data_IF_730495991898
#
_entry.id   IF_730495991898
#
_cell.length_a   1.000
_cell.length_b   1.000
_cell.length_c   1.000
_cell.angle_alpha   90.00
_cell.angle_beta   90.00
_cell.angle_gamma   90.00
#
_symmetry.space_group_name_H-M   'P 1'
#
loop_
_entity.id
_entity.type
_entity.pdbx_description
1 polymer ?
2 polymer ?
3 non-polymer ?
4 water ?
#
# COMPACT_ATOMS: atom_id res chain seq x y z
N UNK A 1 10.04 4.19 9.86
CA UNK A 1 10.54 5.56 9.63
C UNK A 1 10.74 5.87 8.14
N UNK A 2 11.38 4.94 7.45
CA UNK A 2 11.64 5.04 6.02
C UNK A 2 10.31 5.14 5.26
N UNK A 3 9.37 4.27 5.61
CA UNK A 3 8.04 4.24 4.98
C UNK A 3 7.19 5.44 5.39
N UNK A 4 7.36 5.90 6.63
CA UNK A 4 6.61 7.05 7.13
C UNK A 4 6.96 8.26 6.28
N UNK A 5 8.25 8.38 5.93
CA UNK A 5 8.74 9.47 5.11
C UNK A 5 8.11 9.42 3.71
N UNK A 6 8.02 8.23 3.14
CA UNK A 6 7.42 8.08 1.82
C UNK A 6 5.98 8.56 1.89
N UNK A 7 5.27 8.15 2.94
CA UNK A 7 3.88 8.55 3.08
C UNK A 7 3.75 10.06 3.24
N UNK A 8 4.67 10.67 3.97
CA UNK A 8 4.63 12.11 4.16
C UNK A 8 4.89 12.82 2.82
N UNK A 9 5.76 12.23 2.00
CA UNK A 9 6.09 12.79 0.69
C UNK A 9 4.90 12.67 -0.24
N UNK A 10 4.17 11.55 -0.16
CA UNK A 10 2.99 11.35 -1.01
C UNK A 10 1.93 12.40 -0.65
N UNK A 11 1.74 12.63 0.65
CA UNK A 11 0.77 13.61 1.11
C UNK A 11 1.10 15.00 0.55
N UNK A 12 2.37 15.37 0.59
CA UNK A 12 2.81 16.66 0.07
C UNK A 12 2.68 16.73 -1.46
N UNK A 13 3.09 15.66 -2.14
CA UNK A 13 3.01 15.61 -3.60
C UNK A 13 1.58 15.72 -4.10
N UNK A 14 0.63 15.21 -3.31
CA UNK A 14 -0.77 15.27 -3.71
C UNK A 14 -1.45 16.51 -3.15
N UNK A 15 -0.62 17.48 -2.76
CA UNK A 15 -1.06 18.76 -2.24
C UNK A 15 -1.85 18.77 -0.95
N UNK A 16 -1.55 17.81 -0.08
CA UNK A 16 -2.19 17.76 1.22
C UNK A 16 -1.13 18.38 2.14
N UNK A 17 -1.21 19.70 2.26
CA UNK A 17 -0.28 20.50 3.06
C UNK A 17 -0.40 20.35 4.57
N UNK A 18 -1.60 20.04 5.05
CA UNK A 18 -1.82 19.84 6.47
C UNK A 18 -2.67 18.61 6.70
N UNK A 19 -2.31 17.83 7.71
CA UNK A 19 -3.04 16.62 8.05
C UNK A 19 -2.80 16.25 9.51
N UNK A 20 -3.75 15.53 10.11
CA UNK A 20 -3.58 15.07 11.48
C UNK A 20 -2.43 14.09 11.41
N UNK A 21 -1.52 14.12 12.40
CA UNK A 21 -0.35 13.24 12.45
C UNK A 21 -0.68 11.77 12.29
N UNK A 22 -1.78 11.33 12.88
CA UNK A 22 -2.18 9.93 12.83
C UNK A 22 -2.58 9.39 11.45
N UNK A 23 -2.73 10.29 10.47
CA UNK A 23 -3.06 9.90 9.10
C UNK A 23 -1.91 9.03 8.58
N UNK A 24 -0.69 9.41 8.91
CA UNK A 24 0.49 8.67 8.49
C UNK A 24 0.41 7.25 9.07
N UNK A 25 0.04 7.15 10.34
CA UNK A 25 -0.07 5.87 11.02
C UNK A 25 -1.10 5.01 10.31
N UNK A 26 -2.26 5.61 10.03
CA UNK A 26 -3.35 4.93 9.34
C UNK A 26 -2.88 4.38 8.00
N UNK A 27 -2.11 5.19 7.28
CA UNK A 27 -1.64 4.79 5.96
C UNK A 27 -0.58 3.70 6.03
N UNK A 28 0.20 3.68 7.11
CA UNK A 28 1.21 2.64 7.27
C UNK A 28 0.48 1.33 7.58
N UNK A 29 -0.61 1.44 8.33
CA UNK A 29 -1.40 0.28 8.70
C UNK A 29 -2.09 -0.29 7.47
N UNK A 30 -2.54 0.60 6.59
CA UNK A 30 -3.18 0.17 5.36
C UNK A 30 -2.14 -0.55 4.52
N UNK A 31 -0.96 0.04 4.40
CA UNK A 31 0.13 -0.54 3.62
C UNK A 31 0.37 -1.98 4.06
N UNK A 32 0.46 -2.18 5.37
CA UNK A 32 0.71 -3.50 5.93
C UNK A 32 -0.43 -4.45 5.62
N UNK A 33 -1.65 -3.97 5.81
CA UNK A 33 -2.84 -4.76 5.57
C UNK A 33 -2.97 -5.20 4.11
N UNK A 34 -2.70 -4.27 3.19
CA UNK A 34 -2.81 -4.54 1.76
C UNK A 34 -1.76 -5.55 1.32
N UNK A 35 -0.51 -5.29 1.68
CA UNK A 35 0.58 -6.18 1.31
C UNK A 35 0.40 -7.57 1.92
N UNK A 36 0.04 -7.64 3.19
CA UNK A 36 -0.16 -8.94 3.81
C UNK A 36 -1.32 -9.69 3.14
N UNK A 37 -2.38 -8.98 2.79
CA UNK A 37 -3.52 -9.62 2.17
C UNK A 37 -3.15 -10.24 0.82
N UNK A 38 -2.44 -9.48 -0.01
CA UNK A 38 -2.01 -9.98 -1.31
C UNK A 38 -1.03 -11.14 -1.16
N UNK A 39 -0.07 -11.01 -0.25
CA UNK A 39 0.96 -12.05 -0.03
C UNK A 39 0.40 -13.33 0.54
N UNK A 40 -0.62 -13.19 1.37
CA UNK A 40 -1.26 -14.34 1.98
C UNK A 40 -1.89 -15.25 0.91
N UNK A 41 -2.49 -14.64 -0.10
CA UNK A 41 -3.10 -15.38 -1.20
C UNK A 41 -2.01 -15.89 -2.16
N UNK A 42 -1.05 -15.02 -2.46
CA UNK A 42 0.05 -15.36 -3.35
C UNK A 42 0.80 -16.59 -2.83
N UNK A 43 0.92 -16.73 -1.51
CA UNK A 43 1.60 -17.87 -0.90
C UNK A 43 0.90 -19.18 -1.25
N UNK A 44 -0.42 -19.16 -1.29
CA UNK A 44 -1.19 -20.35 -1.62
C UNK A 44 -0.88 -20.78 -3.06
N UNK A 45 -0.84 -19.81 -3.97
CA UNK A 45 -0.55 -20.07 -5.38
C UNK A 45 0.86 -20.66 -5.51
N UNK A 46 1.82 -20.08 -4.79
CA UNK A 46 3.20 -20.55 -4.80
C UNK A 46 3.26 -21.99 -4.29
N UNK A 47 2.46 -22.27 -3.25
CA UNK A 47 2.37 -23.60 -2.66
C UNK A 47 1.86 -24.62 -3.67
N UNK A 48 0.75 -24.30 -4.32
CA UNK A 48 0.14 -25.18 -5.32
C UNK A 48 1.00 -25.38 -6.57
N UNK A 49 1.99 -24.51 -6.73
CA UNK A 49 2.92 -24.59 -7.86
C UNK A 49 4.17 -25.32 -7.38
N UNK A 50 4.21 -25.61 -6.08
CA UNK A 50 5.33 -26.29 -5.46
C UNK A 50 6.59 -25.42 -5.55
N UNK A 51 6.44 -24.16 -5.14
CA UNK A 51 7.54 -23.20 -5.15
C UNK A 51 7.83 -22.75 -3.73
N UNK A 52 9.06 -22.33 -3.47
CA UNK A 52 9.43 -21.85 -2.15
C UNK A 52 9.38 -20.32 -2.10
N UNK A 53 9.53 -19.68 -3.25
CA UNK A 53 9.54 -18.23 -3.33
C UNK A 53 8.37 -17.66 -4.11
N UNK A 54 7.68 -16.69 -3.51
CA UNK A 54 6.55 -16.02 -4.17
C UNK A 54 7.13 -15.26 -5.36
N UNK A 55 6.49 -15.42 -6.52
CA UNK A 55 6.91 -14.78 -7.77
C UNK A 55 5.86 -13.78 -8.28
N UNK A 56 6.24 -13.03 -9.31
CA UNK A 56 5.38 -12.02 -9.94
C UNK A 56 3.99 -12.58 -10.31
N UNK A 57 3.96 -13.76 -10.92
CA UNK A 57 2.69 -14.36 -11.32
C UNK A 57 1.76 -14.62 -10.14
N UNK A 58 2.33 -14.97 -8.99
CA UNK A 58 1.56 -15.22 -7.78
C UNK A 58 0.94 -13.93 -7.28
N UNK A 59 1.74 -12.86 -7.26
CA UNK A 59 1.25 -11.55 -6.84
C UNK A 59 0.19 -11.03 -7.82
N UNK A 60 0.41 -11.24 -9.11
CA UNK A 60 -0.54 -10.78 -10.12
C UNK A 60 -1.91 -11.45 -10.01
N UNK A 61 -1.91 -12.75 -9.75
CA UNK A 61 -3.15 -13.51 -9.63
C UNK A 61 -3.86 -13.12 -8.34
N UNK A 62 -3.11 -13.02 -7.25
CA UNK A 62 -3.70 -12.64 -5.97
C UNK A 62 -4.39 -11.28 -6.12
N UNK A 63 -3.71 -10.34 -6.78
CA UNK A 63 -4.24 -9.00 -6.99
C UNK A 63 -5.49 -9.00 -7.86
N UNK A 64 -5.45 -9.81 -8.91
CA UNK A 64 -6.55 -9.95 -9.88
C UNK A 64 -7.81 -10.57 -9.27
N UNK A 65 -7.61 -11.57 -8.42
CA UNK A 65 -8.72 -12.27 -7.79
C UNK A 65 -9.30 -11.51 -6.62
N UNK A 66 -8.51 -10.65 -6.00
CA UNK A 66 -9.01 -9.87 -4.88
C UNK A 66 -9.40 -8.47 -5.35
N UNK A 67 -9.94 -8.43 -6.58
CA UNK A 67 -10.41 -7.26 -7.33
C UNK A 67 -9.47 -6.95 -8.50
N UNK A 68 -8.62 -5.94 -8.36
CA UNK A 68 -7.66 -5.56 -9.41
C UNK A 68 -6.87 -4.31 -9.00
N UNK B 1 7.25 4.31 -14.79
CA UNK B 1 5.90 3.84 -14.36
C UNK B 1 5.21 4.88 -13.49
N UNK B 2 5.63 4.98 -12.24
CA UNK B 2 5.05 5.92 -11.29
C UNK B 2 5.84 7.20 -11.10
N UNK B 3 5.13 8.32 -11.05
CA UNK B 3 5.76 9.61 -10.80
C UNK B 3 5.53 9.84 -9.31
N UNK B 4 6.37 10.66 -8.71
CA UNK B 4 6.24 10.93 -7.30
C UNK B 4 6.89 9.85 -6.47
N UNK B 5 6.59 9.83 -5.18
CA UNK B 5 7.16 8.86 -4.28
C UNK B 5 6.46 7.50 -4.25
N UNK B 6 7.19 6.49 -3.80
CA UNK B 6 6.64 5.16 -3.71
C UNK B 6 7.35 4.36 -2.64
N UNK B 7 6.63 3.42 -2.06
CA UNK B 7 7.16 2.54 -1.03
C UNK B 7 8.23 1.67 -1.70
N UNK B 8 9.32 1.41 -1.00
CA UNK B 8 10.40 0.60 -1.56
C UNK B 8 10.05 -0.88 -1.63
N UNK B 9 10.68 -1.57 -2.58
CA UNK B 9 10.49 -3.00 -2.73
C UNK B 9 11.05 -3.71 -1.50
N UNK B 10 12.04 -3.07 -0.85
CA UNK B 10 12.66 -3.63 0.36
C UNK B 10 11.66 -3.75 1.52
N UNK B 11 10.77 -2.77 1.64
CA UNK B 11 9.75 -2.77 2.67
C UNK B 11 8.79 -3.94 2.53
N UNK B 12 8.59 -4.42 1.30
CA UNK B 12 7.69 -5.55 1.03
C UNK B 12 8.30 -6.82 1.61
N UNK B 13 9.62 -6.88 1.56
CA UNK B 13 10.37 -8.03 2.07
C UNK B 13 10.22 -8.14 3.60
N UNK B 14 10.33 -7.01 4.28
CA UNK B 14 10.21 -6.96 5.72
C UNK B 14 8.83 -7.42 6.12
N UNK B 15 7.82 -6.93 5.42
CA UNK B 15 6.44 -7.30 5.70
C UNK B 15 6.24 -8.81 5.49
N UNK B 16 6.83 -9.35 4.43
CA UNK B 16 6.72 -10.77 4.12
C UNK B 16 7.27 -11.64 5.25
N UNK B 17 8.40 -11.23 5.83
CA UNK B 17 9.00 -11.97 6.93
C UNK B 17 8.16 -11.90 8.19
N UNK B 18 7.58 -10.73 8.44
CA UNK B 18 6.77 -10.53 9.62
C UNK B 18 5.52 -11.39 9.64
N UNK B 19 5.08 -11.86 8.48
CA UNK B 19 3.90 -12.70 8.42
C UNK B 19 4.22 -14.14 8.07
N UNK B 20 5.49 -14.45 7.92
CA UNK B 20 5.89 -15.81 7.64
C UNK B 20 5.63 -16.42 6.27
N UNK B 21 5.44 -15.60 5.24
CA UNK B 21 5.21 -16.15 3.90
C UNK B 21 6.50 -16.47 3.14
N UNK B 22 7.65 -16.26 3.77
CA UNK B 22 8.90 -16.55 3.11
C UNK B 22 9.42 -15.41 2.24
N UNK B 23 10.39 -15.74 1.40
CA UNK B 23 11.04 -14.79 0.51
C UNK B 23 10.20 -14.43 -0.70
N UNK B 24 10.44 -13.23 -1.22
CA UNK B 24 9.74 -12.76 -2.40
C UNK B 24 10.78 -12.58 -3.49
N UNK B 25 10.38 -12.88 -4.71
CA UNK B 25 11.24 -12.68 -5.86
C UNK B 25 11.35 -11.15 -6.00
N UNK B 26 12.43 -10.65 -6.58
CA UNK B 26 12.59 -9.21 -6.72
C UNK B 26 11.48 -8.58 -7.54
N UNK B 27 11.06 -9.25 -8.61
CA UNK B 27 9.99 -8.71 -9.45
C UNK B 27 8.64 -8.66 -8.71
N UNK B 28 8.42 -9.63 -7.82
CA UNK B 28 7.19 -9.69 -7.03
C UNK B 28 7.17 -8.54 -6.01
N UNK B 29 8.28 -8.31 -5.32
CA UNK B 29 8.37 -7.22 -4.34
C UNK B 29 8.22 -5.86 -5.02
N UNK B 30 8.84 -5.68 -6.20
CA UNK B 30 8.75 -4.42 -6.95
C UNK B 30 7.31 -4.17 -7.39
N UNK B 31 6.64 -5.21 -7.85
CA UNK B 31 5.26 -5.07 -8.30
C UNK B 31 4.37 -4.63 -7.14
N UNK B 32 4.51 -5.30 -6.01
CA UNK B 32 3.74 -5.00 -4.81
C UNK B 32 4.00 -3.60 -4.28
N UNK B 33 5.26 -3.19 -4.28
CA UNK B 33 5.64 -1.86 -3.80
C UNK B 33 5.00 -0.80 -4.70
N UNK B 34 4.95 -1.10 -5.99
CA UNK B 34 4.37 -0.19 -6.93
C UNK B 34 2.86 -0.13 -6.76
N UNK B 35 2.25 -1.30 -6.67
CA UNK B 35 0.81 -1.42 -6.49
C UNK B 35 0.32 -0.75 -5.22
N UNK B 36 1.00 -0.99 -4.09
CA UNK B 36 0.58 -0.37 -2.84
C UNK B 36 0.74 1.15 -2.87
N UNK B 37 1.75 1.63 -3.59
CA UNK B 37 2.00 3.06 -3.71
C UNK B 37 0.89 3.69 -4.54
N UNK B 38 0.40 2.97 -5.54
CA UNK B 38 -0.69 3.45 -6.38
C UNK B 38 -1.96 3.54 -5.54
N UNK B 39 -2.15 2.53 -4.67
CA UNK B 39 -3.30 2.46 -3.77
C UNK B 39 -3.26 3.60 -2.76
N UNK B 40 -2.07 3.85 -2.22
CA UNK B 40 -1.87 4.93 -1.25
C UNK B 40 -2.24 6.30 -1.85
N UNK B 41 -1.82 6.55 -3.09
CA UNK B 41 -2.11 7.81 -3.77
C UNK B 41 -3.62 7.94 -3.99
N UNK B 42 -4.29 6.84 -4.33
CA UNK B 42 -5.75 6.85 -4.53
C UNK B 42 -6.48 7.14 -3.21
N UNK B 43 -6.05 6.49 -2.13
CA UNK B 43 -6.65 6.69 -0.81
C UNK B 43 -6.50 8.15 -0.37
N UNK B 44 -5.30 8.69 -0.49
CA UNK B 44 -5.02 10.07 -0.11
C UNK B 44 -5.82 11.05 -0.98
N UNK B 45 -5.85 10.79 -2.28
CA UNK B 45 -6.60 11.63 -3.21
C UNK B 45 -8.09 11.68 -2.86
N UNK B 46 -8.71 10.52 -2.66
CA UNK B 46 -10.13 10.46 -2.33
C UNK B 46 -10.41 11.11 -0.98
N UNK B 47 -9.51 10.89 -0.03
CA UNK B 47 -9.62 11.47 1.31
C UNK B 47 -9.60 13.01 1.22
N UNK B 48 -8.69 13.54 0.39
CA UNK B 48 -8.57 14.98 0.20
C UNK B 48 -9.83 15.53 -0.48
N UNK B 49 -10.47 14.71 -1.32
CA UNK B 49 -11.71 15.12 -1.99
C UNK B 49 -12.81 15.22 -0.94
N UNK B 50 -12.84 14.27 0.00
CA UNK B 50 -13.84 14.27 1.08
C UNK B 50 -13.63 15.49 1.95
N UNK B 51 -12.37 15.75 2.29
CA UNK B 51 -11.97 16.88 3.12
C UNK B 51 -12.49 18.17 2.50
N UNK B 52 -12.15 18.39 1.23
CA UNK B 52 -12.57 19.57 0.47
C UNK B 52 -14.09 19.69 0.28
N UNK B 53 -14.74 18.56 0.04
CA UNK B 53 -16.18 18.56 -0.12
C UNK B 53 -16.80 19.13 1.16
N UNK B 54 -16.12 18.92 2.29
CA UNK B 54 -16.55 19.39 3.60
C UNK B 54 -15.99 20.77 3.92
N UNK B 55 -15.34 21.39 2.93
CA UNK B 55 -14.75 22.71 3.07
C UNK B 55 -13.63 22.86 4.11
N UNK B 56 -12.92 21.77 4.37
CA UNK B 56 -11.80 21.79 5.32
C UNK B 56 -10.48 21.80 4.55
N UNK B 57 -9.40 22.18 5.22
CA UNK B 57 -8.09 22.22 4.58
C UNK B 57 -7.06 21.31 5.23
N UNK B 58 -7.47 20.65 6.31
CA UNK B 58 -6.58 19.74 7.01
C UNK B 58 -7.18 18.33 6.95
N UNK B 59 -6.44 17.40 6.37
CA UNK B 59 -6.89 16.03 6.24
C UNK B 59 -7.02 15.36 7.59
N UNK B 60 -8.14 14.69 7.83
CA UNK B 60 -8.35 14.02 9.10
C UNK B 60 -8.40 12.50 8.96
N UNK B 61 -8.22 11.81 10.07
CA UNK B 61 -8.28 10.36 10.08
C UNK B 61 -9.66 9.91 9.58
N UNK B 62 -10.67 10.75 9.82
CA UNK B 62 -12.04 10.50 9.40
C UNK B 62 -12.14 10.51 7.87
N UNK B 63 -11.39 11.40 7.23
CA UNK B 63 -11.36 11.49 5.77
C UNK B 63 -10.72 10.21 5.21
N UNK B 64 -9.69 9.72 5.90
CA UNK B 64 -8.99 8.50 5.51
C UNK B 64 -9.90 7.27 5.66
N UNK B 65 -10.69 7.23 6.73
CA UNK B 65 -11.62 6.13 6.97
C UNK B 65 -12.67 6.11 5.85
N UNK B 66 -13.21 7.27 5.52
CA UNK B 66 -14.21 7.40 4.46
C UNK B 66 -13.63 6.90 3.15
N UNK B 67 -12.38 7.29 2.87
CA UNK B 67 -11.68 6.90 1.65
C UNK B 67 -11.46 5.38 1.58
N UNK B 68 -11.13 4.78 2.72
CA UNK B 68 -10.90 3.34 2.80
C UNK B 68 -12.20 2.58 2.59
N UNK B 69 -13.33 3.24 2.83
CA UNK B 69 -14.62 2.60 2.62
C UNK B 69 -14.93 2.58 1.12
N UNK B 70 -14.41 3.57 0.39
CA UNK B 70 -14.63 3.67 -1.06
C UNK B 70 -13.47 3.08 -1.85
X LIG C 1 -10.04 14.43 13.57
X LIG D 1 9.80 -13.63 -11.32
X LIG E 1 4.79 -19.18 -10.68
X LIG F 1 -6.28 -13.17 -15.60
X LIG G 1 0.21 -5.23 -9.89
X LIG H 1 -8.63 21.93 -9.15
X LIG I 1 -6.12 16.34 -5.84
#
# INVERSE_FOLDING_TARGET
>A
PKDAQVIMSILKELNVQEYEPRVVNQLLEFTFRYVTSILDDAKVYANHARKKTIDLDDVRLATEVTLD
>B
MLYGSSISAESMKVIAESIGVGSLSDDAAKELAEDVSIKLKRIVQDAAKFMNHAKRQKLSVRDIDMSLKV
>C hetero
1 ZN ZN
>D hetero
1 ZN ZN
>E hetero
1 ZN ZN
>F hetero
1 ZN ZN
>G hetero
1 ZN ZN
>H hetero
1 ZN ZN
>I hetero
1 ZN ZN
#
